data_IF_827988065576
#
_entry.id   IF_827988065576
#
_cell.length_a   1.000
_cell.length_b   1.000
_cell.length_c   1.000
_cell.angle_alpha   90.00
_cell.angle_beta   90.00
_cell.angle_gamma   90.00
#
_symmetry.space_group_name_H-M   'P 1'
#
loop_
_entity.id
_entity.type
_entity.pdbx_description
1 polymer ?
#
# COMPACT_ATOMS: atom_id res chain seq x y z
N UNK A 1 -15.52 10.03 0.59
CA UNK A 1 -14.86 8.77 1.86
C UNK A 1 -13.98 8.44 0.87
N UNK A 2 -12.69 8.03 0.19
CA UNK A 2 -12.11 7.35 -0.41
C UNK A 2 -11.99 6.27 -0.10
N UNK A 3 -12.03 5.26 -1.37
CA UNK A 3 -12.35 3.84 -0.69
C UNK A 3 -10.66 2.70 -1.03
N UNK A 4 -9.93 3.89 -2.00
CA UNK A 4 -8.73 3.56 -2.12
C UNK A 4 -7.78 4.81 -2.87
N UNK A 5 -6.08 4.51 -2.51
CA UNK A 5 -5.32 5.39 -3.56
C UNK A 5 -4.22 4.59 -4.39
N UNK A 6 -4.07 4.93 -4.98
CA UNK A 6 -3.11 4.15 -5.84
C UNK A 6 -1.92 4.76 -6.26
N UNK A 7 -0.52 4.33 -5.93
CA UNK A 7 0.39 5.55 -6.59
C UNK A 7 1.41 3.94 -7.25
N UNK A 8 1.70 4.77 -8.45
CA UNK A 8 2.87 4.03 -9.19
C UNK A 8 4.18 4.48 -8.56
N UNK A 9 5.02 3.35 -8.35
CA UNK A 9 6.29 3.25 -7.85
C UNK A 9 7.70 2.93 -8.61
N UNK A 10 8.64 3.18 -8.83
CA UNK A 10 10.02 2.53 -9.96
C UNK A 10 10.22 1.31 -9.23
N UNK A 11 10.03 1.55 -7.49
CA UNK A 11 11.05 0.51 -6.81
C UNK A 11 10.25 0.37 -5.33
N UNK A 12 9.46 -0.98 -5.04
CA UNK A 12 8.41 -1.07 -3.73
C UNK A 12 9.01 -1.52 -2.63
N UNK A 13 10.57 -1.96 -2.67
CA UNK A 13 11.66 -1.97 -1.54
C UNK A 13 11.50 -0.89 -0.55
N UNK A 14 12.29 0.49 -1.70
CA UNK A 14 12.58 1.29 -1.37
C UNK A 14 11.26 2.39 -1.04
N UNK A 15 9.89 2.34 -1.95
CA UNK A 15 8.70 2.63 -1.28
C UNK A 15 8.36 2.38 -0.52
N UNK A 16 8.66 1.56 0.31
CA UNK A 16 8.26 0.37 1.38
C UNK A 16 8.68 1.20 2.30
N UNK A 17 9.86 1.15 2.78
CA UNK A 17 10.38 2.12 3.90
C UNK A 17 9.74 3.20 4.04
N UNK A 18 9.90 4.06 2.68
CA UNK A 18 9.65 5.29 2.94
C UNK A 18 7.53 5.22 3.33
N UNK A 19 7.15 4.91 2.99
CA UNK A 19 5.16 4.43 3.01
C UNK A 19 5.05 4.03 4.55
N UNK A 20 5.78 2.84 4.89
CA UNK A 20 5.73 2.46 6.45
C UNK A 20 6.01 4.04 7.32
N UNK A 21 7.04 4.48 7.28
CA UNK A 21 7.38 5.71 7.65
C UNK A 21 6.32 7.03 8.42
N UNK A 22 5.36 7.17 7.59
CA UNK A 22 4.53 7.78 6.41
C UNK A 22 3.25 7.21 7.39
N UNK A 23 2.92 6.02 6.66
CA UNK A 23 1.37 5.72 7.26
C UNK A 23 1.16 5.14 8.45
N UNK A 24 2.59 4.71 9.16
CA UNK A 24 2.70 4.17 10.49
C UNK A 24 1.76 4.70 11.86
N UNK A 25 2.76 6.10 11.66
CA UNK A 25 1.74 7.13 12.47
C UNK A 25 0.38 7.73 12.42
N UNK A 26 0.33 7.52 11.25
CA UNK A 26 -1.36 8.01 11.33
C UNK A 26 -2.32 6.50 11.08
N UNK A 27 -1.81 5.29 11.33
CA UNK A 27 -2.25 4.38 12.15
C UNK A 27 -2.64 3.18 10.60
N UNK A 28 -2.17 3.41 9.47
CA UNK A 28 -2.00 2.42 8.39
C UNK A 28 -1.02 1.58 8.67
N UNK A 29 -1.32 0.32 8.66
CA UNK A 29 -0.42 -1.03 8.57
C UNK A 29 0.04 -1.52 7.32
N UNK A 30 1.04 -2.41 6.97
CA UNK A 30 1.20 -3.08 6.03
C UNK A 30 0.08 -4.32 6.19
N UNK A 31 -0.27 -4.49 5.14
CA UNK A 31 -1.04 -5.45 4.69
C UNK A 31 -0.12 -6.43 3.54
N UNK A 32 -0.14 -7.93 3.63
CA UNK A 32 0.19 -9.17 2.37
C UNK A 32 -0.85 -8.55 1.34
N UNK A 33 -0.27 -9.01 0.46
CA UNK A 33 -1.04 -8.64 -1.01
C UNK A 33 -0.55 -10.37 -1.73
N UNK A 34 -2.03 -10.68 -1.59
CA UNK A 34 -2.08 -12.00 -2.78
C UNK A 34 -2.05 -11.65 -3.69
N UNK A 35 -0.85 -12.25 -4.44
CA UNK A 35 -1.03 -12.40 -6.62
C UNK A 35 -1.73 -12.45 -7.08
N UNK A 36 -2.54 -11.65 -7.86
CA UNK A 36 -3.94 -11.85 -8.36
C UNK A 36 -3.26 -11.90 -10.27
N UNK A 37 -1.90 -12.14 -10.47
CA UNK A 37 -1.48 -12.07 -11.87
C UNK A 37 -1.35 -10.38 -12.31
N UNK A 38 -1.65 -9.54 -11.09
CA UNK A 38 -1.48 -8.23 -11.84
C UNK A 38 0.11 -7.37 -11.30
N UNK A 39 0.82 -5.71 -11.33
CA UNK A 39 2.27 -6.17 -11.04
C UNK A 39 2.25 -6.20 -9.61
N UNK A 40 3.37 -6.14 -8.74
CA UNK A 40 3.92 -6.37 -8.09
C UNK A 40 3.29 -4.94 -7.32
N UNK A 41 2.99 -5.38 -5.91
CA UNK A 41 2.72 -4.13 -4.84
C UNK A 41 2.57 -3.99 -3.66
N UNK A 42 2.57 -3.31 -2.70
CA UNK A 42 2.88 -3.11 -0.93
C UNK A 42 1.34 -2.30 -0.70
N UNK A 43 0.67 -2.62 0.00
CA UNK A 43 -0.78 -2.21 0.46
C UNK A 43 -1.09 -1.97 2.37
N UNK A 44 -1.17 -0.98 2.50
CA UNK A 44 -1.94 -0.48 4.06
C UNK A 44 -3.34 -0.36 3.85
N UNK A 45 -3.39 -0.56 5.17
CA UNK A 45 -4.77 -0.33 5.51
C UNK A 45 -4.60 0.04 7.42
N UNK A 46 -6.34 0.96 7.24
CA UNK A 46 -6.58 0.68 9.08
C UNK A 46 -6.67 -0.42 9.44
N UNK A 47 -6.32 -0.94 11.06
CA UNK A 47 -6.73 -2.22 11.37
C UNK A 47 -8.30 -2.19 11.59
N UNK A 48 -9.14 -3.20 11.61
CA UNK A 48 -10.65 -3.69 11.62
C UNK A 48 -11.49 -2.69 10.75
N UNK A 49 -10.68 -2.06 9.55
CA UNK A 49 -11.72 -1.54 8.55
C UNK A 49 -11.22 -2.24 7.26
N UNK A 50 -12.08 -2.54 6.70
CA UNK A 50 -12.00 -2.70 4.64
C UNK A 50 -11.63 -1.75 4.08
N UNK A 51 -12.06 -0.58 4.27
CA UNK A 51 -11.14 0.76 3.44
C UNK A 51 -10.74 1.72 4.39
N UNK A 52 -10.22 2.59 3.96
CA UNK A 52 -9.61 3.19 2.75
C UNK A 52 -8.17 2.15 2.66
N UNK A 53 -8.11 1.93 1.41
CA UNK A 53 -6.67 1.20 1.09
C UNK A 53 -5.65 2.18 0.47
N UNK A 54 -4.08 2.22 1.01
CA UNK A 54 -3.51 2.41 0.12
C UNK A 54 -2.65 1.19 -0.46
N UNK A 55 -2.60 1.96 -1.91
CA UNK A 55 -1.46 0.86 -2.67
C UNK A 55 -0.34 1.66 -3.41
N UNK A 56 0.91 0.85 -3.61
CA UNK A 56 2.34 1.38 -4.15
C UNK A 56 2.34 0.37 -5.43
N UNK A 57 2.10 0.45 -6.14
CA UNK A 57 2.49 -0.66 -7.47
C UNK A 57 3.82 -0.41 -8.19
N UNK A 58 4.30 -1.43 -8.78
CA UNK A 58 5.42 -1.05 -9.67
C UNK A 58 5.02 -1.53 -10.69
N UNK A 59 4.30 -0.57 -11.87
CA UNK A 59 4.01 -0.74 -13.07
C UNK A 59 5.40 -1.18 -13.69
N UNK A 60 4.98 -1.64 -15.22
CA UNK A 60 6.49 -2.02 -16.07
C UNK A 60 6.89 -1.19 -17.00
#
# INVERSE_FOLDING_TARGET
>A
MFSHITVGVSDLDAAAAFYDAILLPLGLQRREVTPDGGPAARCWVMPGQTLPRFYAYQPF
#
